data_IF_070298197401
#
_entry.id   IF_070298197401
#
_cell.length_a   1.000
_cell.length_b   1.000
_cell.length_c   1.000
_cell.angle_alpha   90.00
_cell.angle_beta   90.00
_cell.angle_gamma   90.00
#
_symmetry.space_group_name_H-M   'P 1'
#
loop_
_entity.id
_entity.type
_entity.pdbx_description
1 polymer ?
#
# COMPACT_ATOMS: atom_id res chain seq x y z
N UNK A 1 3.07 17.45 13.11
CA UNK A 1 1.96 18.14 11.92
C UNK A 1 3.13 17.14 10.53
N UNK A 2 2.15 16.92 9.69
CA UNK A 2 2.85 16.82 8.04
C UNK A 2 2.50 17.44 6.80
N UNK A 3 3.41 18.01 6.50
CA UNK A 3 3.40 19.31 5.29
C UNK A 3 2.47 18.31 4.02
N UNK A 4 2.15 19.41 3.32
CA UNK A 4 1.20 19.03 2.31
C UNK A 4 2.49 18.20 0.84
N UNK A 5 3.50 18.68 1.05
CA UNK A 5 5.07 18.21 0.42
C UNK A 5 5.07 16.59 0.78
N UNK A 6 5.10 16.25 2.22
CA UNK A 6 5.28 15.05 2.45
C UNK A 6 4.33 14.37 2.54
N UNK A 7 2.97 14.82 2.40
CA UNK A 7 1.61 13.73 1.90
C UNK A 7 2.29 13.18 0.96
N UNK A 8 1.74 14.08 -0.47
CA UNK A 8 2.44 13.87 -1.13
C UNK A 8 3.53 13.21 -2.09
N UNK A 9 4.61 13.05 -1.23
CA UNK A 9 5.69 12.20 -1.23
C UNK A 9 5.09 11.45 -0.60
N UNK A 10 4.87 11.03 0.34
CA UNK A 10 4.25 9.47 0.77
C UNK A 10 3.52 9.16 -0.08
N UNK A 11 2.33 9.28 -0.89
CA UNK A 11 1.75 8.98 -1.91
C UNK A 11 2.06 8.75 -2.95
N UNK A 12 3.33 9.43 -3.33
CA UNK A 12 4.16 9.20 -4.79
C UNK A 12 4.86 7.69 -4.46
N UNK A 13 5.31 7.52 -3.48
CA UNK A 13 6.37 6.34 -3.08
C UNK A 13 5.64 5.31 -3.21
N UNK A 14 4.33 5.21 -2.42
CA UNK A 14 3.22 4.34 -2.56
C UNK A 14 3.37 3.82 -3.97
N UNK A 15 2.32 4.84 -5.03
CA UNK A 15 1.97 4.58 -6.42
C UNK A 15 3.34 3.56 -6.96
N UNK A 16 4.67 4.02 -6.72
CA UNK A 16 5.90 3.95 -7.29
C UNK A 16 5.99 2.37 -6.81
N UNK A 17 5.73 1.99 -5.70
CA UNK A 17 6.15 0.96 -5.38
C UNK A 17 4.98 -0.13 -5.39
N UNK A 18 3.59 0.41 -5.62
CA UNK A 18 2.36 -0.38 -5.80
C UNK A 18 2.84 -0.70 -7.28
N UNK A 19 3.03 -0.17 -8.35
CA UNK A 19 3.25 -0.44 -9.61
C UNK A 19 4.12 -1.49 -9.96
N UNK A 20 5.69 -1.41 -8.86
CA UNK A 20 6.79 -2.61 -8.95
C UNK A 20 6.49 -3.83 -8.49
N UNK A 21 6.22 -3.94 -7.29
CA UNK A 21 5.49 -4.78 -6.73
C UNK A 21 4.33 -5.51 -6.16
N UNK A 22 3.50 -4.69 -6.24
CA UNK A 22 1.97 -5.82 -6.70
C UNK A 22 1.72 -6.02 -8.00
N UNK A 23 1.72 -5.24 -9.30
CA UNK A 23 1.40 -5.69 -10.47
C UNK A 23 2.39 -6.42 -11.11
N UNK A 24 3.99 -6.86 -10.50
CA UNK A 24 4.81 -7.56 -11.09
C UNK A 24 4.93 -7.13 -12.83
N UNK A 25 4.84 -6.44 -13.13
CA UNK A 25 5.14 -6.26 -14.48
C UNK A 25 3.69 -6.06 -15.60
N UNK A 26 2.49 -6.34 -15.20
CA UNK A 26 1.54 -6.27 -15.47
C UNK A 26 0.77 -4.38 -15.20
N UNK A 27 -0.53 -4.19 -15.71
CA UNK A 27 -1.19 -3.13 -15.41
C UNK A 27 -1.73 -2.97 -13.95
N UNK A 28 -1.31 -1.28 -13.88
CA UNK A 28 -1.56 -1.28 -12.11
C UNK A 28 -2.32 0.15 -12.45
N UNK A 29 -4.10 0.02 -12.05
CA UNK A 29 -4.40 1.30 -11.78
C UNK A 29 -4.85 1.45 -10.58
N UNK A 30 -4.48 2.87 -10.12
CA UNK A 30 -4.40 3.42 -8.51
C UNK A 30 -5.83 4.42 -8.78
N UNK A 31 -6.30 4.60 -7.84
CA UNK A 31 -7.92 5.45 -7.46
C UNK A 31 -8.15 6.33 -6.11
N UNK A 32 -8.19 7.18 -6.05
CA UNK A 32 -8.73 7.20 -4.25
C UNK A 32 -9.90 6.48 -4.54
N UNK A 33 -10.13 5.76 -3.29
CA UNK A 33 -11.50 4.77 -2.88
C UNK A 33 -12.50 5.83 -2.29
N UNK A 34 -13.68 5.47 -3.32
CA UNK A 34 -14.89 6.05 -3.11
C UNK A 34 -15.49 6.01 -1.40
N UNK A 35 -15.28 7.31 -1.01
CA UNK A 35 -15.89 7.68 0.57
C UNK A 35 -15.02 8.28 1.34
N UNK A 36 -13.72 8.61 1.23
CA UNK A 36 -12.83 8.90 2.09
C UNK A 36 -12.62 11.09 1.97
N UNK A 37 -13.81 11.77 1.37
CA UNK A 37 -13.39 12.62 1.39
C UNK A 37 -14.10 13.40 2.97
N UNK A 38 -13.35 13.53 4.04
CA UNK A 38 -13.50 14.04 4.88
C UNK A 38 -15.07 14.73 5.40
N UNK A 39 -16.07 13.54 5.51
CA UNK A 39 -17.24 14.10 6.03
C UNK A 39 -17.22 13.17 7.45
N UNK A 40 -16.42 14.15 8.85
CA UNK A 40 -17.03 13.84 10.22
C UNK A 40 -17.78 13.80 10.79
N UNK A 41 -18.81 13.52 9.91
CA UNK A 41 -20.18 12.93 10.42
C UNK A 41 -20.24 11.26 10.67
N UNK A 42 -19.45 11.25 12.10
CA UNK A 42 -20.46 9.71 12.75
C UNK A 42 -21.56 9.73 12.86
N UNK A 43 -22.20 8.70 12.37
CA UNK A 43 -23.68 8.10 11.90
C UNK A 43 -23.92 6.51 12.34
N UNK A 44 -23.73 6.33 13.56
CA UNK A 44 -23.71 4.94 14.10
C UNK A 44 -25.20 4.42 13.12
N UNK A 45 -26.09 4.72 12.51
CA UNK A 45 -26.96 3.75 12.40
C UNK A 45 -26.80 3.62 10.52
N UNK A 46 -25.69 3.83 9.67
CA UNK A 46 -25.02 3.12 8.83
C UNK A 46 -24.43 1.60 8.74
N UNK A 47 -24.28 1.07 9.65
CA UNK A 47 -23.98 -0.01 9.88
C UNK A 47 -25.02 -1.23 9.92
N UNK A 48 -26.15 -1.20 9.14
CA UNK A 48 -27.01 -1.97 8.42
C UNK A 48 -27.12 -2.09 7.25
N UNK A 49 -26.25 -2.71 6.22
CA UNK A 49 -27.09 -3.64 5.54
C UNK A 49 -25.66 -4.08 4.56
N UNK A 50 -24.86 -4.68 5.11
CA UNK A 50 -23.86 -5.50 4.20
C UNK A 50 -24.15 -7.01 4.24
N UNK A 51 -24.88 -7.44 2.71
CA UNK A 51 -25.44 -9.15 2.64
C UNK A 51 -23.82 -9.51 3.07
N UNK A 52 -23.93 -10.22 3.48
CA UNK A 52 -23.16 -11.32 3.88
C UNK A 52 -21.83 -11.80 2.80
N UNK A 53 -20.69 -11.39 2.31
CA UNK A 53 -19.50 -11.52 1.42
C UNK A 53 -19.28 -12.81 1.87
N UNK A 54 -19.72 -13.73 0.73
CA UNK A 54 -19.45 -15.40 0.40
C UNK A 54 -17.78 -15.27 0.79
N UNK A 55 -17.31 -14.44 0.38
CA UNK A 55 -15.30 -14.36 0.05
C UNK A 55 -14.67 -13.73 0.83
N UNK A 56 -14.20 -14.57 1.70
CA UNK A 56 -13.12 -13.80 2.87
C UNK A 56 -12.41 -12.63 2.35
N UNK A 57 -12.34 -11.67 3.07
CA UNK A 57 -11.82 -10.75 2.89
C UNK A 57 -11.09 -10.30 3.70
N UNK A 58 -9.72 -10.30 3.59
CA UNK A 58 -8.16 -9.68 4.56
C UNK A 58 -7.70 -8.50 4.25
N UNK A 59 -6.64 -8.47 5.52
CA UNK A 59 -5.63 -7.34 5.37
C UNK A 59 -4.96 -7.48 6.09
N UNK A 60 -3.48 -7.20 5.03
CA UNK A 60 -1.86 -7.57 5.69
C UNK A 60 -1.25 -5.90 5.70
N UNK A 61 -1.29 -5.83 7.48
CA UNK A 61 -0.85 -4.48 7.92
C UNK A 61 0.86 -4.50 8.10
N UNK A 62 1.58 -3.86 7.77
CA UNK A 62 3.14 -3.51 7.82
C UNK A 62 2.89 -2.36 8.36
N UNK A 63 4.41 -1.83 9.40
CA UNK A 63 4.74 -0.58 9.45
C UNK A 63 6.25 -0.06 9.79
N UNK A 64 6.36 0.78 8.59
CA UNK A 64 7.10 1.88 8.97
C UNK A 64 7.62 2.99 9.82
N UNK A 65 8.86 2.52 10.75
CA UNK A 65 8.98 3.53 12.04
C UNK A 65 10.04 4.06 11.62
N UNK A 66 10.33 5.32 12.29
CA UNK A 66 11.19 6.34 12.21
C UNK A 66 10.67 6.97 13.64
N UNK A 67 12.02 8.33 14.33
CA UNK A 67 11.81 8.75 15.71
C UNK A 67 10.36 9.75 15.23
N UNK A 68 10.17 10.25 14.12
CA UNK A 68 9.56 11.38 13.82
C UNK A 68 8.17 11.03 13.42
N UNK A 69 8.05 10.06 13.30
CA UNK A 69 6.41 9.38 12.61
C UNK A 69 6.44 8.09 12.58
N UNK A 70 5.30 7.18 12.25
CA UNK A 70 4.88 5.13 11.87
C UNK A 70 4.06 6.12 11.23
N UNK A 71 4.96 4.97 9.58
CA UNK A 71 3.63 4.71 8.56
C UNK A 71 3.26 3.53 8.69
N UNK A 72 1.82 3.31 8.63
CA UNK A 72 1.10 1.77 8.36
C UNK A 72 0.54 1.71 7.09
N UNK A 73 0.68 0.80 6.15
CA UNK A 73 0.72 0.38 5.11
C UNK A 73 -0.59 -1.20 5.69
N UNK A 74 -2.00 -0.82 5.28
CA UNK A 74 -2.74 -2.02 5.19
C UNK A 74 -3.13 -2.02 3.87
N UNK A 75 -3.24 -3.51 3.38
CA UNK A 75 -3.25 -4.07 2.20
C UNK A 75 -4.38 -4.56 2.37
N UNK A 76 -5.69 -4.81 1.61
CA UNK A 76 -7.03 -5.50 1.68
C UNK A 76 -7.09 -6.52 0.56
N UNK A 77 -7.40 -7.28 0.70
CA UNK A 77 -7.53 -8.20 -0.76
C UNK A 77 -8.77 -9.15 -0.09
N UNK A 78 -9.15 -9.87 -1.60
CA UNK A 78 -10.13 -10.75 -1.41
C UNK A 78 -9.64 -12.01 -1.63
N UNK A 79 -9.90 -13.72 -0.96
CA UNK A 79 -9.83 -14.84 -1.24
C UNK A 79 -10.51 -15.48 -2.49
N UNK A 80 -10.90 -14.43 -3.32
CA UNK A 80 -10.80 -15.10 -4.47
C UNK A 80 -10.45 -15.55 -5.86
N UNK A 81 -11.18 -16.01 -6.91
CA UNK A 81 -10.15 -16.67 -7.99
C UNK A 81 -9.55 -16.27 -8.74
N UNK A 82 -9.45 -14.69 -8.78
CA UNK A 82 -8.41 -13.46 -9.67
C UNK A 82 -7.42 -13.35 -9.17
N UNK A 83 -7.83 -12.92 -7.52
CA UNK A 83 -6.82 -12.83 -6.89
C UNK A 83 -5.30 -14.23 -6.44
N UNK A 84 -6.24 -14.89 -6.37
CA UNK A 84 -5.34 -16.42 -5.98
C UNK A 84 -4.55 -16.79 -7.78
N UNK A 85 -5.22 -16.25 -8.24
CA UNK A 85 -4.52 -16.88 -10.12
C UNK A 85 -3.40 -15.42 -10.33
N UNK A 86 -3.89 -14.63 -9.66
CA UNK A 86 -2.39 -13.20 -9.89
C UNK A 86 -1.24 -13.63 -8.94
N UNK A 87 -1.33 -13.87 -7.80
CA UNK A 87 -0.26 -13.83 -6.68
C UNK A 87 0.47 -15.61 -6.96
N UNK A 88 -0.31 -16.50 -7.42
CA UNK A 88 -0.03 -18.26 -7.05
C UNK A 88 0.92 -17.86 -8.55
N UNK A 89 0.81 -17.09 -9.91
CA UNK A 89 1.78 -16.98 -11.05
C UNK A 89 3.00 -16.21 -10.63
N UNK A 90 2.64 -15.29 -9.72
CA UNK A 90 3.73 -14.81 -9.29
C UNK A 90 4.80 -15.47 -8.30
N UNK A 91 4.18 -16.99 -8.07
CA UNK A 91 5.42 -17.94 -6.96
C UNK A 91 5.96 -18.47 -8.23
N UNK A 92 6.52 -18.36 -9.38
CA UNK A 92 6.94 -19.38 -9.87
C UNK A 92 8.54 -19.73 -9.67
N UNK A 93 8.18 -21.01 -8.72
CA UNK A 93 8.92 -22.12 -8.42
C UNK A 93 8.91 -22.51 -7.66
N UNK A 94 8.91 -23.56 -6.61
CA UNK A 94 8.60 -24.52 -6.14
C UNK A 94 7.29 -24.63 -4.76
N UNK A 95 6.79 -23.02 -4.69
CA UNK A 95 6.15 -22.75 -4.09
C UNK A 95 4.56 -22.55 -4.57
N UNK A 96 3.89 -22.82 -5.77
CA UNK A 96 2.97 -23.31 -6.45
C UNK A 96 2.02 -23.78 -5.20
N UNK A 97 2.02 -23.80 -4.26
CA UNK A 97 0.86 -24.65 -3.63
C UNK A 97 1.03 -23.34 -1.57
N UNK A 98 1.59 -22.42 -1.88
CA UNK A 98 1.36 -21.47 -0.84
C UNK A 98 -0.03 -21.20 -0.77
N UNK A 99 -0.94 -21.04 0.52
CA UNK A 99 -1.59 -20.65 0.53
C UNK A 99 -1.77 -19.06 0.10
N UNK A 100 -3.19 -18.19 -0.35
CA UNK A 100 -2.89 -16.65 -0.91
C UNK A 100 -2.41 -15.90 -0.42
N UNK A 101 -2.96 -15.99 1.45
CA UNK A 101 -2.61 -14.72 2.72
C UNK A 101 -1.26 -15.36 2.56
N UNK A 102 0.05 -16.25 2.71
CA UNK A 102 1.40 -16.18 3.06
C UNK A 102 1.58 -15.22 1.78
N UNK A 103 1.01 -15.60 0.16
CA UNK A 103 1.95 -15.60 -0.98
C UNK A 103 1.58 -13.81 -1.52
N UNK A 104 0.15 -13.38 -0.45
CA UNK A 104 0.01 -12.10 -0.67
C UNK A 104 0.70 -11.04 0.13
N UNK A 105 1.52 -12.02 1.68
CA UNK A 105 2.02 -11.22 2.60
C UNK A 105 3.66 -11.04 2.09
N UNK A 106 4.42 -11.82 1.51
CA UNK A 106 5.47 -11.60 0.48
C UNK A 106 5.11 -10.73 0.12
N UNK A 107 4.60 -10.41 -1.06
CA UNK A 107 5.02 -9.76 -1.57
C UNK A 107 3.93 -7.85 -1.07
N UNK A 108 3.31 -8.27 -0.29
CA UNK A 108 3.07 -6.94 0.45
C UNK A 108 4.54 -6.10 1.26
N UNK A 109 5.18 -7.30 2.07
CA UNK A 109 6.65 -7.23 2.80
C UNK A 109 7.76 -6.69 1.55
N UNK A 110 7.42 -7.13 0.00
CA UNK A 110 8.60 -6.59 -1.01
C UNK A 110 7.64 -5.31 -1.07
N UNK A 111 6.35 -5.11 -1.22
CA UNK A 111 5.65 -3.43 -1.74
C UNK A 111 5.88 -2.49 -0.43
N UNK A 112 6.38 -3.04 0.71
CA UNK A 112 6.31 -1.92 1.91
C UNK A 112 8.40 -1.38 2.25
N UNK A 113 9.00 -2.51 1.75
CA UNK A 113 10.17 -2.67 1.66
C UNK A 113 10.75 -1.66 0.99
N UNK A 114 10.15 -1.82 -0.74
CA UNK A 114 10.15 -0.44 -1.97
C UNK A 114 9.75 0.55 -1.06
N UNK A 115 9.05 1.34 -0.63
CA UNK A 115 8.64 2.25 0.26
C UNK A 115 9.72 2.44 1.34
N UNK A 116 9.88 1.43 2.14
CA UNK A 116 10.64 1.60 3.34
C UNK A 116 12.35 2.75 2.88
N UNK A 117 12.68 1.79 1.23
CA UNK A 117 13.68 2.38 0.69
C UNK A 117 13.63 3.25 0.03
N UNK A 118 12.89 3.70 -0.08
CA UNK A 118 12.73 5.22 -0.91
C UNK A 118 12.69 6.28 0.23
N UNK A 119 12.05 5.92 1.21
CA UNK A 119 12.33 7.01 2.49
C UNK A 119 13.49 7.10 3.43
N UNK A 120 14.40 5.98 3.36
CA UNK A 120 15.48 5.93 3.58
C UNK A 120 16.55 7.28 3.18
N UNK A 121 16.22 7.94 2.05
CA UNK A 121 17.22 9.25 1.84
C UNK A 121 16.88 10.14 2.29
N UNK A 122 15.61 10.70 3.18
CA UNK A 122 14.90 11.54 4.05
C UNK A 122 15.43 11.46 5.76
N UNK A 123 15.06 9.93 5.69
CA UNK A 123 15.29 9.63 6.69
C UNK A 123 16.20 8.35 6.54
N UNK A 124 16.96 8.37 7.56
CA UNK A 124 18.19 7.55 7.53
C UNK A 124 18.42 6.19 8.57
N UNK A 125 17.16 6.45 9.84
CA UNK A 125 16.78 5.33 10.28
C UNK A 125 15.24 5.30 10.56
N UNK A 126 15.32 4.05 9.88
CA UNK A 126 13.68 3.71 9.53
C UNK A 126 14.22 2.23 9.72
N UNK A 127 13.28 1.67 10.51
CA UNK A 127 12.80 0.08 10.97
C UNK A 127 11.04 -0.43 10.38
N UNK A 128 11.65 -1.34 9.98
CA UNK A 128 9.89 -1.84 9.86
C UNK A 128 9.62 -3.40 9.92
N UNK A 129 8.51 -3.56 10.37
CA UNK A 129 7.53 -4.75 10.79
C UNK A 129 7.73 -5.90 9.64
N UNK A 130 7.38 -6.76 10.33
CA UNK A 130 7.14 -7.94 9.82
C UNK A 130 5.68 -7.91 9.31
N UNK A 131 4.88 -8.30 8.13
CA UNK A 131 3.63 -8.31 8.17
C UNK A 131 2.82 -9.25 8.74
N UNK A 132 1.71 -8.47 9.35
CA UNK A 132 0.10 -9.48 10.23
C UNK A 132 -0.65 -9.40 8.97
N UNK A 133 -1.19 -10.49 9.31
CA UNK A 133 -2.69 -10.70 8.66
C UNK A 133 -3.89 -10.53 9.53
N UNK A 134 -4.93 -9.47 9.38
CA UNK A 134 -6.26 -9.31 10.08
C UNK A 134 -7.27 -9.92 9.25
N UNK A 135 -8.72 -9.52 9.67
CA UNK A 135 -9.62 -9.60 9.26
C UNK A 135 -9.58 -8.31 8.15
N UNK A 136 -10.39 -7.86 7.51
CA UNK A 136 -10.34 -6.92 6.88
C UNK A 136 -11.43 -6.03 7.13
N UNK A 137 -12.03 -6.08 8.07
CA UNK A 137 -12.88 -5.40 9.30
C UNK A 137 -11.83 -4.17 10.01
N UNK A 138 -10.99 -4.79 10.24
CA UNK A 138 -9.44 -4.65 11.16
C UNK A 138 -9.33 -3.01 10.41
N UNK A 139 -9.63 -2.57 9.37
CA UNK A 139 -8.94 -1.53 8.72
C UNK A 139 -9.97 -0.28 9.18
N UNK A 140 -11.17 -0.83 9.70
CA UNK A 140 -12.26 0.72 10.52
C UNK A 140 -11.13 0.92 11.53
N UNK A 141 -10.67 0.19 12.14
CA UNK A 141 -10.25 1.26 13.75
C UNK A 141 -8.95 2.13 13.22
N UNK A 142 -8.31 1.69 11.67
CA UNK A 142 -7.13 2.76 11.56
C UNK A 142 -7.48 4.36 11.83
N UNK A 143 -8.70 4.86 11.88
CA UNK A 143 -9.14 6.70 12.75
C UNK A 143 -8.93 6.39 13.89
N UNK A 144 -8.74 5.44 14.92
CA UNK A 144 -8.59 5.54 16.09
C UNK A 144 -7.58 6.00 16.37
N UNK A 145 -6.25 5.57 15.82
CA UNK A 145 -4.99 5.92 15.54
C UNK A 145 -4.74 7.54 15.76
N UNK A 146 -5.65 8.39 15.41
CA UNK A 146 -5.53 9.75 15.09
C UNK A 146 -4.36 9.96 14.66
N UNK A 147 -4.45 9.73 13.03
CA UNK A 147 -2.95 9.72 12.04
C UNK A 147 -3.26 11.46 11.78
N UNK A 148 -2.11 11.83 11.30
CA UNK A 148 -1.63 13.35 10.44
C UNK A 148 -2.04 13.65 9.31
N UNK A 149 -2.36 11.99 8.93
CA UNK A 149 -2.45 12.03 7.71
C UNK A 149 -2.70 10.04 6.94
N UNK A 150 -3.79 10.77 6.52
CA UNK A 150 -4.62 9.16 5.93
C UNK A 150 -5.26 8.88 4.50
N UNK A 151 -5.26 8.48 3.56
CA UNK A 151 -4.98 8.64 2.54
C UNK A 151 -5.61 6.90 1.77
N UNK A 152 -6.65 6.73 1.48
CA UNK A 152 -6.98 5.20 0.89
C UNK A 152 -6.94 5.37 -1.01
N UNK A 153 -6.97 3.86 -1.49
CA UNK A 153 -6.94 3.87 -2.74
C UNK A 153 -7.29 2.47 -3.24
N UNK A 154 -8.27 2.57 -4.49
CA UNK A 154 -8.64 1.20 -5.13
C UNK A 154 -7.46 0.81 -5.90
N UNK A 155 -6.40 -0.27 -5.81
CA UNK A 155 -5.59 -0.61 -6.60
C UNK A 155 -6.28 -1.48 -7.70
N UNK A 156 -6.22 -1.42 -8.71
CA UNK A 156 -6.69 -2.61 -9.74
C UNK A 156 -5.45 -3.12 -10.79
N UNK A 157 -5.52 -4.29 -10.73
CA UNK A 157 -4.36 -5.14 -11.21
C UNK A 157 -5.22 -6.08 -12.45
N UNK A 158 -4.45 -5.73 -13.46
CA UNK A 158 -5.08 -6.76 -14.79
C UNK A 158 -6.08 -6.67 -15.11
N UNK A 159 -7.07 -5.46 -14.66
CA UNK A 159 -8.28 -5.05 -14.79
C UNK A 159 -9.30 -6.11 -14.16
N UNK A 160 -9.01 -7.13 -13.25
CA UNK A 160 -10.01 -7.69 -12.18
C UNK A 160 -9.46 -8.47 -10.80
N UNK A 161 -8.46 -8.35 -10.92
CA UNK A 161 -7.23 -8.11 -9.30
C UNK A 161 -7.72 -6.33 -8.77
N UNK A 162 -8.37 -6.70 -7.18
CA UNK A 162 -8.59 -5.67 -6.68
C UNK A 162 -8.06 -5.74 -5.05
N UNK A 163 -7.04 -4.69 -5.09
CA UNK A 163 -6.62 -4.32 -3.69
C UNK A 163 -6.91 -2.90 -2.97
N UNK A 164 -7.46 -3.10 -2.39
CA UNK A 164 -7.46 -1.93 -1.15
C UNK A 164 -6.24 -1.37 -0.57
N UNK A 165 -6.16 -0.24 -0.47
CA UNK A 165 -4.57 0.07 -0.26
C UNK A 165 -4.83 1.36 0.89
N UNK A 166 -4.33 1.30 2.06
CA UNK A 166 -4.46 2.71 3.16
C UNK A 166 -3.05 2.42 3.58
N UNK A 167 -3.00 4.03 3.19
CA UNK A 167 -1.54 5.14 4.12
C UNK A 167 -1.97 5.34 4.94
N UNK A 168 -1.63 5.37 6.49
CA UNK A 168 -2.13 5.72 7.81
C UNK A 168 -0.71 6.24 8.55
N UNK A 169 -0.48 7.84 8.31
CA UNK A 169 0.55 8.71 8.82
C UNK A 169 0.51 9.38 10.37
N UNK A 170 1.10 8.17 11.37
CA UNK A 170 0.99 9.20 12.67
C UNK A 170 2.16 9.76 12.90
N UNK A 171 2.32 10.82 13.06
CA UNK A 171 3.54 11.60 13.38
C UNK A 171 3.36 12.36 14.83
N UNK A 172 4.78 12.16 15.39
CA UNK A 172 5.16 13.05 17.01
C UNK A 172 5.61 13.90 17.29
N UNK A 173 6.24 14.37 15.44
CA UNK A 173 7.45 15.67 15.21
C UNK A 173 6.47 16.52 13.75
N UNK A 174 7.29 17.30 13.61
CA UNK A 174 6.87 18.06 12.18
C UNK A 174 7.58 17.27 10.57
N UNK A 175 6.95 16.86 10.29
CA UNK A 175 7.43 16.01 9.12
C UNK A 175 7.49 16.92 7.92
N UNK A 176 8.40 16.74 6.84
CA UNK A 176 8.57 17.68 5.97
C UNK A 176 9.64 17.02 5.04
N UNK A 177 9.36 16.78 4.12
CA UNK A 177 10.83 16.25 2.76
C UNK A 177 9.66 16.34 1.23
N UNK A 178 10.68 16.17 0.27
CA UNK A 178 10.27 16.13 -0.70
C UNK A 178 11.16 14.99 -1.68
N UNK A 179 10.42 14.29 -2.39
CA UNK A 179 10.21 13.42 -3.34
C UNK A 179 10.92 13.80 -4.41
N UNK A 180 12.03 14.38 -5.07
CA UNK A 180 12.65 14.29 -6.60
C UNK A 180 11.76 13.78 -7.46
N UNK A 181 11.79 14.74 -8.35
CA UNK A 181 10.93 14.08 -9.68
C UNK A 181 11.75 13.22 -10.10
N UNK A 182 11.52 11.99 -10.74
CA UNK A 182 12.37 10.97 -11.43
C UNK A 182 12.77 11.22 -12.42
N UNK A 183 14.06 12.10 -12.85
CA UNK A 183 14.67 12.63 -13.96
C UNK A 183 14.01 11.28 -15.27
N UNK A 184 13.42 12.13 -16.49
CA UNK A 184 12.85 11.29 -17.23
C UNK A 184 14.63 10.42 -17.83
N UNK A 185 14.52 9.28 -17.59
CA UNK A 185 16.17 8.80 -18.27
C UNK A 185 15.85 8.43 -19.98
N UNK A 186 16.51 9.91 -20.50
CA UNK A 186 16.28 9.98 -21.77
C UNK A 186 17.39 9.00 -22.33
N UNK A 187 16.72 8.13 -22.88
CA UNK A 187 17.24 6.79 -23.31
C UNK A 187 18.03 7.02 -25.04
N UNK A 188 18.88 8.37 -24.83
CA UNK A 188 18.95 8.34 -26.23
C UNK A 188 20.50 8.50 -25.87
N UNK A 189 21.01 7.85 -25.92
CA UNK A 189 22.72 7.50 -25.85
C UNK A 189 22.99 6.09 -26.97
N UNK A 190 23.03 6.50 -28.01
CA UNK A 190 23.75 5.61 -29.22
C UNK A 190 24.86 5.29 -28.57
N UNK A 191 25.64 4.52 -28.22
CA UNK A 191 27.13 3.69 -28.33
C UNK A 191 27.48 3.91 -29.20
N UNK A 192 28.38 4.99 -29.73
CA UNK A 192 29.37 4.93 -30.84
C UNK A 192 30.52 4.13 -30.47
N UNK A 193 30.80 2.68 -30.70
CA UNK A 193 31.73 1.96 -30.71
C UNK A 193 33.13 2.47 -31.37
N UNK A 194 34.04 2.93 -31.21
CA UNK A 194 35.14 3.38 -31.86
C UNK A 194 36.30 1.90 -31.57
#
# INVERSE_FOLDING_TARGET
>A
MISAQARAGFERIFFDAARTRLASGGACEIRPAAGDAHDASHDPSRMKSRATPTVSEHVVVLTISALHFRLLLALRFRDDVPTRRHFAAAASGASAQRPLPEAFMEVANLCCGAINQALTAPFPDLGMSTPYLLSGASIDYLPALNPGHMAAYDVTLDGDVRIGATLCVCANAPVDFHVPEAASVDTGGELELF
#
